data_IF_380466096602
#
_entry.id   IF_380466096602
#
_cell.length_a   1.000
_cell.length_b   1.000
_cell.length_c   1.000
_cell.angle_alpha   90.00
_cell.angle_beta   90.00
_cell.angle_gamma   90.00
#
_symmetry.space_group_name_H-M   'P 1'
#
loop_
_entity.id
_entity.type
_entity.pdbx_description
1 polymer ?
#
# COMPACT_ATOMS: atom_id res chain seq x y z
N UNK A 1 -16.05 -12.23 23.15
CA UNK A 1 -15.31 -11.65 22.45
C UNK A 1 -14.95 -10.10 22.78
N UNK A 2 -13.68 -9.69 22.98
CA UNK A 2 -13.56 -8.44 23.30
C UNK A 2 -13.62 -7.53 22.10
N UNK A 3 -14.38 -6.08 22.81
CA UNK A 3 -14.51 -5.01 21.76
C UNK A 3 -13.82 -4.85 21.23
N UNK A 4 -13.18 -4.38 19.69
CA UNK A 4 -11.99 -3.76 18.87
C UNK A 4 -11.94 -2.18 19.99
N UNK A 5 -9.95 -1.98 20.00
CA UNK A 5 -9.92 -0.81 20.74
C UNK A 5 -10.13 0.65 20.15
N UNK A 6 -10.94 1.60 20.64
CA UNK A 6 -11.02 2.85 20.65
C UNK A 6 -10.18 3.61 19.58
N UNK A 7 -9.60 3.15 19.17
CA UNK A 7 -8.93 3.71 18.12
C UNK A 7 -9.05 3.30 16.83
N UNK A 8 -9.42 1.73 16.95
CA UNK A 8 -9.60 1.31 15.32
C UNK A 8 -10.95 1.79 15.14
N UNK A 9 -12.26 1.68 16.14
CA UNK A 9 -13.65 1.94 15.70
C UNK A 9 -13.28 3.80 15.08
N UNK A 10 -12.80 4.92 16.12
CA UNK A 10 -12.55 5.86 15.84
C UNK A 10 -11.79 5.71 14.54
N UNK A 11 -11.00 5.08 13.50
CA UNK A 11 -10.38 5.34 12.94
C UNK A 11 -11.32 4.78 11.31
N UNK A 12 -12.40 3.49 11.89
CA UNK A 12 -13.06 3.37 10.46
C UNK A 12 -14.33 4.56 10.53
N UNK A 13 -14.69 5.20 11.70
CA UNK A 13 -16.04 6.39 11.29
C UNK A 13 -15.03 7.23 10.85
N UNK A 14 -14.38 7.60 10.97
CA UNK A 14 -13.45 8.70 10.31
C UNK A 14 -13.92 9.13 8.64
N UNK A 15 -14.16 10.53 8.39
CA UNK A 15 -15.03 10.85 7.33
C UNK A 15 -13.84 10.98 6.49
N UNK A 16 -14.24 9.76 5.08
CA UNK A 16 -13.92 9.44 4.15
C UNK A 16 -14.76 9.92 2.75
N UNK A 17 -13.87 10.46 1.45
CA UNK A 17 -14.16 11.01 0.40
C UNK A 17 -14.05 9.38 -0.52
N UNK A 18 -14.49 8.93 -1.47
CA UNK A 18 -14.71 8.19 -2.52
C UNK A 18 -14.80 8.79 -3.73
N UNK A 19 -13.53 8.20 -4.57
CA UNK A 19 -13.68 9.02 -5.91
C UNK A 19 -13.05 7.76 -6.95
N UNK A 20 -13.01 8.34 -8.35
CA UNK A 20 -12.40 7.53 -9.23
C UNK A 20 -11.50 8.12 -10.36
N UNK A 21 -10.34 7.72 -10.86
CA UNK A 21 -9.45 8.21 -11.97
C UNK A 21 -9.49 7.85 -13.37
N UNK A 22 -10.00 8.08 -14.42
CA UNK A 22 -9.71 7.59 -15.95
C UNK A 22 -7.97 7.16 -16.06
N UNK A 23 -7.75 5.67 -16.35
CA UNK A 23 -6.41 5.47 -16.50
C UNK A 23 -6.53 4.43 -17.68
N UNK A 24 -5.93 5.19 -18.94
CA UNK A 24 -5.76 4.13 -20.00
C UNK A 24 -7.28 3.27 -20.29
N UNK A 25 -8.28 4.22 -20.48
CA UNK A 25 -9.30 3.11 -20.50
C UNK A 25 -10.69 2.76 -19.09
N UNK A 26 -9.57 2.41 -17.92
CA UNK A 26 -10.24 1.74 -16.93
C UNK A 26 -10.61 2.70 -15.59
N UNK A 27 -11.46 2.96 -14.90
CA UNK A 27 -11.75 3.58 -14.04
C UNK A 27 -10.62 2.86 -13.07
N UNK A 28 -10.08 3.65 -12.37
CA UNK A 28 -9.01 3.34 -11.09
C UNK A 28 -9.87 4.03 -9.61
N UNK A 29 -10.78 2.93 -8.75
CA UNK A 29 -11.30 3.63 -7.30
C UNK A 29 -10.42 4.20 -6.85
N UNK A 30 -10.68 5.06 -5.71
CA UNK A 30 -9.93 5.43 -4.29
C UNK A 30 -10.67 5.99 -3.41
N UNK A 31 -10.42 5.96 -1.88
CA UNK A 31 -10.57 6.79 -1.44
C UNK A 31 -9.93 7.24 -0.37
N UNK A 32 -10.19 8.95 0.11
CA UNK A 32 -9.15 9.50 0.81
C UNK A 32 -9.87 10.17 1.77
N UNK A 33 -8.96 10.66 2.91
CA UNK A 33 -8.80 10.97 4.09
C UNK A 33 -8.00 12.00 4.62
N UNK A 34 -8.67 13.21 5.41
CA UNK A 34 -7.58 14.10 5.95
C UNK A 34 -7.94 15.80 4.87
N UNK A 35 -6.93 16.88 5.25
CA UNK A 35 -7.30 17.62 4.44
C UNK A 35 -6.91 17.80 3.24
N UNK A 36 -7.76 18.13 2.45
CA UNK A 36 -8.00 18.01 0.99
C UNK A 36 -6.80 19.11 0.21
N UNK A 37 -6.33 20.22 0.82
CA UNK A 37 -5.32 20.72 0.78
C UNK A 37 -3.88 20.61 1.62
N UNK A 38 -3.53 19.51 2.11
CA UNK A 38 -2.52 18.85 2.47
C UNK A 38 -1.44 18.33 2.18
N UNK A 39 -0.38 17.89 2.56
CA UNK A 39 0.72 17.27 1.67
C UNK A 39 -0.20 15.63 1.40
N UNK A 40 0.49 15.05 0.62
CA UNK A 40 -0.29 13.74 0.18
C UNK A 40 0.83 12.49 0.53
N UNK A 41 0.31 11.63 1.37
CA UNK A 41 0.44 10.21 1.20
C UNK A 41 -0.53 9.21 0.17
N UNK A 42 0.43 8.37 -0.73
CA UNK A 42 -0.57 7.27 -0.97
C UNK A 42 -0.24 6.15 -0.95
N UNK A 43 -1.18 5.12 -0.56
CA UNK A 43 -1.21 3.78 0.16
C UNK A 43 -1.47 2.64 -1.28
N UNK A 44 -0.83 2.35 -1.34
CA UNK A 44 -0.98 0.99 -2.66
C UNK A 44 -0.71 0.01 -1.92
N UNK A 45 -1.72 -1.23 -2.20
CA UNK A 45 -2.00 -1.79 -1.24
C UNK A 45 -1.34 -3.14 -1.69
N UNK A 46 -1.49 -4.48 -1.15
CA UNK A 46 -0.46 -6.24 -1.94
C UNK A 46 -1.87 -6.84 -2.76
N UNK A 47 -1.15 -7.66 -3.20
CA UNK A 47 -1.58 -8.38 -4.19
C UNK A 47 -3.05 -9.14 -3.65
N UNK A 48 -4.76 -9.35 -4.36
CA UNK A 48 -5.87 -9.67 -3.74
C UNK A 48 -6.11 -8.95 -2.76
N UNK A 49 -5.59 -7.46 -2.10
CA UNK A 49 -5.65 -7.07 -1.47
C UNK A 49 -7.20 -5.82 -2.24
N UNK A 50 -7.22 -4.54 -1.72
CA UNK A 50 -7.50 -3.12 -2.13
C UNK A 50 -7.49 -2.19 -0.49
N UNK A 51 -8.15 -1.23 -1.29
CA UNK A 51 -7.70 0.31 -0.76
C UNK A 51 -8.51 0.02 0.73
N UNK A 52 -9.79 -0.55 0.98
CA UNK A 52 -10.00 -0.59 2.48
C UNK A 52 -9.19 -1.60 3.69
N UNK A 53 -8.29 -2.49 3.19
CA UNK A 53 -7.26 -2.74 4.08
C UNK A 53 -6.18 -1.68 4.91
N UNK A 54 -6.39 -0.33 4.54
CA UNK A 54 -5.54 0.41 5.01
C UNK A 54 -7.04 1.01 5.75
N UNK A 55 -8.19 1.10 5.95
CA UNK A 55 -9.21 1.61 6.54
C UNK A 55 -9.02 2.33 8.02
N UNK A 56 -8.61 1.49 8.79
CA UNK A 56 -7.73 1.70 9.97
C UNK A 56 -6.56 2.03 10.19
N UNK A 57 -5.76 2.27 8.78
CA UNK A 57 -4.26 2.65 8.99
C UNK A 57 -3.95 4.74 8.82
N UNK A 58 -5.27 4.32 7.17
CA UNK A 58 -5.00 5.91 6.85
C UNK A 58 -5.02 7.42 7.80
N UNK A 59 -6.55 6.90 8.54
CA UNK A 59 -6.93 8.10 9.65
C UNK A 59 -5.82 8.40 10.53
N UNK A 60 -5.30 7.63 10.35
CA UNK A 60 -4.11 8.16 12.09
C UNK A 60 -2.89 8.60 11.31
N UNK A 61 -2.39 8.48 9.72
CA UNK A 61 -1.50 9.26 8.88
C UNK A 61 -2.51 10.52 8.39
N UNK A 62 -3.25 11.17 8.75
CA UNK A 62 -4.11 12.09 8.31
C UNK A 62 -3.23 13.63 9.38
N UNK A 63 -2.70 13.11 10.50
CA UNK A 63 -2.34 14.30 11.30
C UNK A 63 -0.80 14.48 11.03
N UNK A 64 -0.19 15.73 10.61
CA UNK A 64 0.69 16.11 10.23
C UNK A 64 1.56 16.45 12.01
N UNK A 65 3.17 16.18 12.36
CA UNK A 65 3.61 16.66 13.36
C UNK A 65 3.39 18.61 13.20
N UNK A 66 2.88 18.64 14.84
CA UNK A 66 3.04 19.85 14.71
C UNK A 66 4.63 20.40 14.86
N UNK A 67 4.98 21.71 13.89
CA UNK A 67 6.52 21.96 14.00
C UNK A 67 6.30 22.17 15.42
N UNK A 68 7.67 22.58 16.09
CA UNK A 68 7.73 23.03 17.66
C UNK A 68 8.15 25.00 16.78
N UNK A 69 7.45 25.76 17.66
CA UNK A 69 6.98 26.74 16.49
C UNK A 69 8.30 27.99 16.82
N UNK A 70 9.13 28.79 16.27
CA UNK A 70 9.39 29.76 16.30
C UNK A 70 8.52 31.17 17.00
N UNK A 71 9.12 31.84 17.44
CA UNK A 71 8.15 33.46 18.26
C UNK A 71 7.10 33.62 16.79
N UNK A 72 6.62 32.81 15.83
CA UNK A 72 5.42 32.91 15.01
C UNK A 72 3.96 32.52 15.44
N UNK A 73 3.25 33.05 15.58
CA UNK A 73 1.98 31.98 15.82
C UNK A 73 2.13 31.21 15.22
N UNK A 74 1.58 30.03 15.41
CA UNK A 74 1.88 28.42 15.32
C UNK A 74 0.60 28.64 14.06
N UNK A 75 0.84 28.09 12.83
CA UNK A 75 0.28 28.18 12.01
C UNK A 75 0.13 26.39 12.34
N UNK A 76 -1.12 26.12 12.02
CA UNK A 76 -1.44 24.95 12.42
C UNK A 76 -1.39 23.84 11.48
N UNK A 77 -0.45 22.87 11.84
CA UNK A 77 0.32 22.10 10.88
C UNK A 77 -0.93 21.66 9.52
N UNK A 78 -0.73 22.04 8.52
CA UNK A 78 -1.70 21.26 7.09
C UNK A 78 -1.97 19.58 7.54
N UNK A 79 -2.84 19.31 7.57
CA UNK A 79 -2.69 17.84 8.29
C UNK A 79 -2.28 16.82 6.55
N UNK A 80 -2.10 15.60 6.50
CA UNK A 80 -1.68 14.97 5.22
C UNK A 80 -3.37 14.72 4.76
N UNK A 81 -3.62 14.47 3.52
CA UNK A 81 -3.97 14.00 2.71
C UNK A 81 -3.42 12.48 2.68
N UNK A 82 -4.24 11.91 2.76
CA UNK A 82 -4.37 9.90 2.81
C UNK A 82 -5.01 9.56 1.52
N UNK A 83 -4.42 9.20 0.56
CA UNK A 83 -5.21 8.58 -0.33
C UNK A 83 -4.82 7.45 -0.51
N UNK A 84 -5.60 5.90 -0.18
CA UNK A 84 -5.42 4.31 -0.68
C UNK A 84 -6.59 4.10 -1.78
N UNK A 85 -5.83 3.71 -3.51
CA UNK A 85 -6.76 3.72 -4.20
C UNK A 85 -6.57 1.92 -4.35
N UNK A 86 -7.95 1.16 -5.22
CA UNK A 86 -7.75 0.15 -6.00
C UNK A 86 -6.74 -0.09 -6.91
N UNK A 87 -5.43 -0.72 -7.24
CA UNK A 87 -4.99 -0.84 -8.26
C UNK A 87 -6.07 -1.60 -9.35
N UNK A 88 -6.28 -1.80 -10.74
CA UNK A 88 -7.11 -2.60 -11.42
C UNK A 88 -6.61 -4.07 -11.25
N UNK A 89 -7.78 -4.74 -11.48
CA UNK A 89 -8.25 -5.76 -11.30
C UNK A 89 -8.42 -6.14 -9.60
N UNK A 90 -8.32 -5.22 -8.93
CA UNK A 90 -8.61 -5.35 -7.42
C UNK A 90 -10.07 -4.13 -6.93
N UNK A 91 -10.35 -4.63 -5.93
CA UNK A 91 -11.44 -3.35 -4.88
C UNK A 91 -12.67 -3.45 -5.66
N UNK A 92 -12.65 -1.85 -5.77
CA UNK A 92 -13.98 -1.62 -7.17
C UNK A 92 -13.33 -1.28 -8.34
N UNK A 93 -12.24 -1.17 -8.57
CA UNK A 93 -11.54 -0.85 -9.86
C UNK A 93 -11.50 -1.75 -11.15
N UNK A 94 -11.61 -1.11 -12.20
CA UNK A 94 -12.09 -1.87 -13.83
C UNK A 94 -10.89 -3.24 -13.74
N UNK A 95 -11.37 -4.00 -14.05
CA UNK A 95 -10.34 -5.08 -14.76
C UNK A 95 -9.81 -4.70 -16.46
N UNK A 96 -8.51 -5.27 -16.46
CA UNK A 96 -7.55 -5.21 -17.57
C UNK A 96 -7.65 -6.86 -18.16
N UNK A 97 -7.47 -6.63 -19.27
CA UNK A 97 -7.39 -7.70 -20.38
C UNK A 97 -5.25 -8.59 -19.82
N UNK A 98 -4.79 -7.24 -19.18
CA UNK A 98 -3.38 -7.97 -18.67
C UNK A 98 -3.04 -6.72 -17.85
N UNK A 99 -2.27 -7.36 -16.81
CA UNK A 99 -1.94 -6.43 -15.37
C UNK A 99 0.02 -6.69 -15.76
N UNK A 100 0.54 -5.51 -15.22
CA UNK A 100 1.63 -5.07 -15.25
C UNK A 100 2.53 -3.98 -14.26
N UNK A 101 3.14 -4.06 -13.52
CA UNK A 101 3.89 -2.81 -12.84
C UNK A 101 3.98 -1.52 -13.34
N UNK A 102 3.75 -1.60 -14.69
CA UNK A 102 4.50 -0.39 -15.29
C UNK A 102 2.65 0.63 -15.56
N UNK A 103 1.61 -0.51 -15.58
CA UNK A 103 0.53 -0.20 -15.71
C UNK A 103 0.25 0.57 -14.38
N UNK A 104 0.08 -0.37 -13.51
CA UNK A 104 -0.24 0.02 -12.20
C UNK A 104 0.49 1.10 -11.27
N UNK A 105 2.13 1.52 -11.93
CA UNK A 105 2.81 2.67 -11.67
C UNK A 105 1.86 3.58 -12.12
N UNK A 106 1.28 3.97 -13.42
CA UNK A 106 0.79 5.29 -14.00
C UNK A 106 -0.54 5.35 -13.52
N UNK A 107 -1.41 3.98 -12.73
CA UNK A 107 -2.50 4.29 -12.04
C UNK A 107 -2.11 5.33 -10.67
N UNK A 108 -1.46 4.63 -10.71
CA UNK A 108 -0.43 5.63 -8.89
C UNK A 108 -0.42 7.08 -8.95
N UNK A 109 0.39 7.44 -10.07
CA UNK A 109 0.50 8.96 -11.05
C UNK A 109 -0.58 9.33 -11.32
N UNK A 110 -1.63 8.92 -12.08
CA UNK A 110 -2.62 9.27 -12.35
C UNK A 110 -3.95 9.43 -10.51
N UNK A 111 -4.19 8.77 -10.38
CA UNK A 111 -4.35 8.98 -8.70
C UNK A 111 -3.56 10.19 -7.88
N UNK A 112 -2.44 10.11 -7.72
CA UNK A 112 -1.74 11.64 -7.36
C UNK A 112 -2.19 12.75 -8.05
N UNK A 113 -2.26 12.88 -9.24
CA UNK A 113 -3.05 13.90 -9.80
C UNK A 113 -4.06 14.13 -9.99
N UNK A 114 -5.28 13.13 -10.24
CA UNK A 114 -6.67 13.44 -10.22
C UNK A 114 -7.29 13.08 -8.52
N UNK A 115 -6.66 12.79 -7.24
CA UNK A 115 -7.12 13.17 -6.37
C UNK A 115 -6.74 14.67 -5.40
N UNK A 116 -6.44 15.46 -6.29
CA UNK A 116 -6.05 16.88 -5.67
C UNK A 116 -5.32 16.55 -5.00
N UNK A 117 -3.82 15.80 -4.81
CA UNK A 117 -2.75 15.76 -4.50
C UNK A 117 -1.99 16.63 -5.40
N UNK A 118 -0.47 17.47 -4.35
CA UNK A 118 0.19 17.73 -5.12
C UNK A 118 1.90 17.03 -5.33
N UNK A 119 2.44 17.88 -6.43
CA UNK A 119 3.34 16.94 -7.01
C UNK A 119 4.38 16.61 -5.54
N UNK A 120 4.16 16.94 -4.25
CA UNK A 120 5.32 16.29 -3.18
C UNK A 120 4.66 15.14 -2.41
N UNK A 121 3.55 14.18 -3.15
CA UNK A 121 3.37 12.87 -2.22
C UNK A 121 4.44 12.17 -2.18
N UNK A 122 3.94 11.53 -1.31
CA UNK A 122 4.73 10.20 -0.47
C UNK A 122 4.03 8.71 -0.99
N UNK A 123 4.81 7.95 -1.64
CA UNK A 123 3.44 6.67 -2.17
C UNK A 123 4.63 5.41 -1.54
N UNK A 124 3.77 4.81 -0.68
CA UNK A 124 3.95 4.09 0.46
C UNK A 124 2.97 2.47 0.08
N UNK A 125 3.76 1.73 -0.25
CA UNK A 125 2.78 0.44 -0.79
C UNK A 125 3.22 -0.90 -0.31
N UNK A 126 2.44 -1.94 -0.36
CA UNK A 126 2.66 -3.24 0.52
C UNK A 126 2.92 -3.79 -0.43
N UNK A 127 3.99 -5.37 -0.35
CA UNK A 127 4.32 -6.37 -0.99
C UNK A 127 3.98 -5.87 -2.27
N UNK A 128 3.06 -6.42 -3.44
CA UNK A 128 2.63 -6.67 -4.40
C UNK A 128 2.65 -4.76 -4.81
N UNK A 129 1.74 -3.64 -3.99
CA UNK A 129 2.43 -2.49 -4.16
C UNK A 129 3.15 -2.03 -3.69
N UNK A 130 4.37 -2.40 -3.17
CA UNK A 130 5.47 -1.88 -2.72
C UNK A 130 6.73 -2.29 -4.13
N UNK A 131 6.23 -3.54 -4.48
CA UNK A 131 7.15 -3.07 -5.72
C UNK A 131 5.99 -2.34 -7.06
N UNK A 132 4.96 -2.08 -7.26
CA UNK A 132 4.61 -1.00 -8.32
C UNK A 132 5.63 0.20 -7.42
N UNK A 133 5.20 0.56 -6.32
CA UNK A 133 5.96 1.87 -5.81
C UNK A 133 7.26 2.34 -5.72
N UNK A 134 8.34 1.11 -6.05
CA UNK A 134 10.00 0.84 -6.31
C UNK A 134 9.21 0.67 -8.13
N UNK A 135 8.57 0.41 -8.69
CA UNK A 135 8.86 0.68 -9.93
C UNK A 135 8.35 1.66 -10.79
N UNK A 136 7.40 2.85 -10.13
CA UNK A 136 7.05 4.06 -9.84
C UNK A 136 8.42 4.67 -9.63
N UNK A 137 8.91 4.93 -8.49
CA UNK A 137 9.98 5.62 -8.46
C UNK A 137 11.07 5.21 -9.42
N UNK A 138 11.30 4.19 -10.02
CA UNK A 138 11.92 4.14 -11.72
C UNK A 138 11.94 4.94 -12.43
N UNK A 139 10.85 5.01 -12.77
CA UNK A 139 9.93 5.34 -14.31
C UNK A 139 9.30 6.99 -13.86
N UNK A 140 9.54 7.56 -12.42
CA UNK A 140 9.07 9.06 -12.61
C UNK A 140 9.60 9.23 -11.01
N UNK A 141 10.33 8.73 -10.51
CA UNK A 141 10.98 9.25 -9.45
C UNK A 141 11.02 11.01 -8.60
N UNK A 142 11.22 11.33 -9.54
CA UNK A 142 11.14 12.83 -10.31
C UNK A 142 9.50 13.46 -9.65
N UNK A 143 8.51 12.65 -9.99
CA UNK A 143 7.37 13.47 -9.70
C UNK A 143 6.70 13.10 -8.51
N UNK A 144 7.16 12.68 -7.48
CA UNK A 144 7.54 12.37 -5.80
C UNK A 144 7.99 12.25 -4.95
N UNK A 145 7.60 12.80 -3.71
CA UNK A 145 9.00 13.02 -3.11
C UNK A 145 9.54 11.85 -1.92
N UNK A 146 8.61 11.38 -2.13
CA UNK A 146 9.62 9.59 -1.49
C UNK A 146 8.25 8.62 -1.72
N UNK A 147 9.38 7.04 -1.92
CA UNK A 147 8.86 6.26 -2.31
C UNK A 147 9.09 5.43 -1.09
N UNK A 148 8.16 4.35 -0.31
CA UNK A 148 8.02 3.42 0.87
C UNK A 148 7.53 2.32 0.58
N UNK A 149 8.78 1.38 0.33
CA UNK A 149 7.90 -0.07 -0.03
C UNK A 149 8.31 -1.21 1.67
N UNK A 150 6.74 -1.58 1.54
CA UNK A 150 6.63 -2.18 3.05
C UNK A 150 6.57 -3.95 2.40
N UNK A 151 7.89 -4.43 3.44
CA UNK A 151 7.96 -5.78 2.79
C UNK A 151 7.26 -6.53 1.54
N UNK A 152 8.22 -5.96 0.84
CA UNK A 152 8.02 -6.07 -0.59
C UNK A 152 9.44 -7.00 -1.46
N UNK A 153 9.43 -8.32 -1.61
CA UNK A 153 10.17 -8.71 -1.99
C UNK A 153 10.77 -9.00 -3.37
N UNK A 154 11.58 -8.02 -3.38
CA UNK A 154 12.73 -7.51 -4.79
C UNK A 154 13.99 -8.73 -4.98
N UNK A 155 13.66 -9.68 -5.51
CA UNK A 155 14.60 -10.87 -6.07
C UNK A 155 14.76 -11.20 -7.70
N UNK A 156 15.45 -11.58 -7.95
CA UNK A 156 15.82 -12.69 -9.03
C UNK A 156 14.88 -13.91 -8.81
N UNK A 157 14.37 -13.89 -10.13
CA UNK A 157 13.34 -15.52 -10.38
C UNK A 157 14.16 -16.04 -10.95
N UNK A 158 14.32 -17.28 -11.35
CA UNK A 158 14.78 -18.62 -12.50
C UNK A 158 13.61 -18.57 -13.66
N UNK A 159 13.88 -18.37 -14.44
CA UNK A 159 12.84 -18.63 -16.00
C UNK A 159 11.84 -19.26 -15.60
N UNK A 160 11.68 -20.39 -15.05
CA UNK A 160 11.47 -21.43 -14.59
C UNK A 160 10.00 -21.12 -13.63
N UNK A 161 10.70 -20.88 -12.71
CA UNK A 161 9.49 -20.08 -12.04
C UNK A 161 8.96 -19.33 -12.31
N UNK A 162 8.94 -17.76 -12.99
CA UNK A 162 8.67 -17.01 -13.88
C UNK A 162 7.27 -17.78 -14.91
N UNK A 163 8.02 -18.80 -15.43
CA UNK A 163 6.98 -19.76 -16.45
C UNK A 163 5.83 -20.19 -15.16
N UNK A 164 6.21 -20.81 -14.05
CA UNK A 164 5.53 -21.52 -13.18
C UNK A 164 4.61 -20.45 -12.46
N UNK A 165 4.90 -19.52 -12.04
CA UNK A 165 4.22 -17.91 -11.49
C UNK A 165 2.76 -17.89 -12.56
N UNK A 166 3.17 -17.39 -13.97
CA UNK A 166 2.44 -17.32 -14.72
C UNK A 166 1.54 -18.55 -15.39
N UNK A 167 1.78 -19.73 -14.91
CA UNK A 167 0.43 -20.53 -15.01
C UNK A 167 -0.33 -21.36 -13.51
N UNK A 168 0.62 -20.74 -12.35
CA UNK A 168 -0.22 -20.74 -11.09
C UNK A 168 -1.11 -19.68 -10.67
N UNK A 169 -1.36 -18.67 -11.75
CA UNK A 169 -2.52 -17.51 -11.67
C UNK A 169 -3.67 -17.85 -10.83
N UNK A 170 -4.06 -18.04 -9.72
CA UNK A 170 -5.25 -18.52 -8.98
C UNK A 170 -6.21 -18.86 -10.22
N UNK A 171 -6.82 -20.41 -9.60
CA UNK A 171 -7.97 -21.06 -10.45
C UNK A 171 -8.85 -19.65 -10.84
N UNK A 172 -10.41 -20.34 -11.17
CA UNK A 172 -11.25 -18.82 -11.32
C UNK A 172 -11.99 -19.00 -9.38
N UNK A 173 -12.19 -17.59 -9.30
CA UNK A 173 -12.39 -17.69 -8.14
C UNK A 173 -13.39 -18.26 -7.84
N UNK A 174 -13.50 -18.35 -6.84
CA UNK A 174 -14.67 -19.55 -6.04
C UNK A 174 -15.53 -18.36 -5.84
N UNK A 175 -17.25 -18.74 -6.05
CA UNK A 175 -18.33 -18.51 -5.77
C UNK A 175 -18.89 -19.27 -4.65
N UNK A 176 -19.24 -18.25 -3.47
CA UNK A 176 -20.15 -18.78 -2.21
C UNK A 176 -21.32 -18.36 -2.12
N UNK A 177 -22.20 -18.99 -1.22
CA UNK A 177 -23.23 -18.97 -1.29
C UNK A 177 -24.03 -17.90 -0.85
N UNK A 178 -23.39 -17.83 0.47
CA UNK A 178 -23.50 -16.60 1.37
C UNK A 178 -22.35 -15.69 1.28
N UNK A 179 -22.11 -14.53 2.03
CA UNK A 179 -21.17 -13.30 2.30
C UNK A 179 -20.70 -13.94 3.85
N UNK A 180 -21.53 -14.80 4.44
CA UNK A 180 -20.79 -15.47 5.52
C UNK A 180 -19.76 -16.44 5.38
N UNK A 181 -20.25 -17.46 4.06
CA UNK A 181 -19.42 -18.30 3.74
C UNK A 181 -18.22 -18.20 3.46
N UNK A 182 -18.72 -17.24 2.48
CA UNK A 182 -16.73 -16.69 1.91
C UNK A 182 -15.66 -15.28 2.99
N UNK A 183 -16.60 -15.10 3.54
CA UNK A 183 -15.81 -14.60 4.51
C UNK A 183 -15.21 -15.45 5.62
N UNK A 184 -15.66 -16.42 5.82
CA UNK A 184 -15.08 -17.59 6.96
C UNK A 184 -14.08 -18.28 6.72
N UNK A 185 -13.67 -17.91 5.11
CA UNK A 185 -12.49 -18.73 4.14
C UNK A 185 -11.87 -17.38 4.03
N UNK A 186 -11.76 -16.32 4.43
CA UNK A 186 -11.14 -15.33 4.77
C UNK A 186 -9.35 -15.89 5.47
N UNK A 187 -7.85 -15.62 4.56
CA UNK A 187 -6.92 -16.37 5.20
C UNK A 187 -6.10 -15.36 4.20
N UNK A 188 -4.77 -14.26 5.34
CA UNK A 188 -3.63 -13.92 4.62
C UNK A 188 -2.72 -14.96 4.00
N UNK A 189 -2.06 -14.62 2.80
CA UNK A 189 -1.13 -15.22 2.46
C UNK A 189 0.03 -14.22 1.99
N UNK A 190 0.44 -15.20 2.79
CA UNK A 190 1.27 -15.90 4.03
C UNK A 190 0.33 -15.96 5.13
N UNK A 191 -0.28 -17.23 5.30
CA UNK A 191 -0.59 -17.04 6.99
C UNK A 191 0.11 -16.85 8.09
N UNK A 192 -0.20 -16.24 9.09
CA UNK A 192 0.18 -15.20 9.86
C UNK A 192 -0.79 -14.90 11.29
N UNK A 193 -0.52 -14.93 12.36
CA UNK A 193 -1.61 -14.22 13.30
C UNK A 193 -2.03 -12.49 12.90
N UNK A 194 -3.46 -12.49 13.24
CA UNK A 194 -3.90 -11.01 12.91
C UNK A 194 -4.32 -11.31 14.31
N UNK A 195 -5.03 -9.86 14.22
CA UNK A 195 -5.99 -9.24 15.20
C UNK A 195 -7.56 -8.97 14.67
N UNK A 196 -8.02 -10.37 15.30
CA UNK A 196 -9.38 -10.87 14.74
C UNK A 196 -10.35 -9.70 14.39
N UNK A 197 -10.73 -8.65 15.33
CA UNK A 197 -11.55 -7.06 14.33
C UNK A 197 -10.66 -6.42 13.18
N UNK A 198 -9.48 -6.81 13.21
CA UNK A 198 -8.76 -5.91 11.98
C UNK A 198 -9.22 -7.09 11.09
N UNK A 199 -9.23 -8.58 10.74
CA UNK A 199 -9.33 -9.69 10.02
C UNK A 199 -10.54 -9.63 9.49
N UNK A 200 -11.71 -9.44 10.63
CA UNK A 200 -13.10 -9.43 10.19
C UNK A 200 -13.53 -8.41 9.51
N UNK A 201 -13.10 -7.09 9.59
CA UNK A 201 -13.41 -5.74 8.60
C UNK A 201 -12.73 -6.17 7.40
N UNK A 202 -11.87 -6.36 6.91
CA UNK A 202 -10.61 -6.88 5.75
C UNK A 202 -11.36 -8.14 4.93
N UNK A 203 -11.95 -8.96 6.10
CA UNK A 203 -12.71 -10.33 5.19
C UNK A 203 -13.77 -9.73 4.61
N UNK A 204 -14.67 -8.86 5.48
CA UNK A 204 -16.02 -8.56 4.96
C UNK A 204 -16.08 -7.43 4.17
N UNK A 205 -14.98 -6.67 4.07
CA UNK A 205 -14.75 -5.86 2.77
C UNK A 205 -14.51 -6.26 1.20
N UNK A 206 -13.50 -7.74 1.45
CA UNK A 206 -12.72 -8.10 0.32
C UNK A 206 -13.89 -8.93 -0.40
N UNK A 207 -15.50 -8.77 -0.18
CA UNK A 207 -15.99 -9.90 -1.08
C UNK A 207 -17.30 -8.94 -1.65
N UNK A 208 -17.84 -9.37 -3.18
CA UNK A 208 -18.58 -8.71 -3.52
C UNK A 208 -19.95 -9.79 -4.05
N UNK A 209 -20.89 -9.15 -4.42
CA UNK A 209 -22.26 -10.16 -5.18
C UNK A 209 -21.59 -10.38 -6.45
N UNK A 210 -21.92 -11.93 -6.73
CA UNK A 210 -21.21 -12.45 -8.26
C UNK A 210 -22.37 -13.09 -8.63
N UNK A 211 -22.98 -13.53 -10.20
CA UNK A 211 -23.68 -14.67 -10.29
C UNK A 211 -23.44 -15.93 -9.49
N UNK A 212 -24.70 -16.55 -8.48
CA UNK A 212 -24.68 -17.70 -8.12
C UNK A 212 -23.99 -17.60 -6.60
N UNK A 213 -24.01 -15.79 -5.94
CA UNK A 213 -23.72 -15.75 -4.84
C UNK A 213 -22.81 -14.61 -4.38
N UNK A 214 -21.82 -15.35 -3.58
CA UNK A 214 -20.46 -13.79 -3.40
C UNK A 214 -19.14 -14.64 -3.77
N UNK A 215 -18.51 -13.60 -3.87
CA UNK A 215 -16.97 -13.80 -4.82
C UNK A 215 -16.03 -12.53 -4.03
N UNK A 216 -14.47 -13.00 -4.33
CA UNK A 216 -13.46 -12.01 -4.04
C UNK A 216 -13.29 -10.85 -4.80
N UNK A 217 -13.17 -9.98 -4.06
CA UNK A 217 -12.90 -8.42 -5.06
C UNK A 217 -11.63 -8.30 -5.52
N UNK A 218 -11.14 -9.67 -6.31
CA UNK A 218 -9.52 -9.65 -7.09
C UNK A 218 -9.60 -10.29 -8.27
N UNK A 219 -8.92 -9.87 -9.20
CA UNK A 219 -9.17 -10.91 -10.83
C UNK A 219 -8.03 -11.68 -10.65
N UNK A 220 -7.90 -12.83 -10.33
CA UNK A 220 -6.33 -14.33 -10.79
C UNK A 220 -5.64 -13.73 -11.74
N UNK A 221 -5.74 -12.91 -12.52
CA UNK A 221 -5.06 -12.60 -13.64
C UNK A 221 -3.65 -11.45 -12.81
N UNK A 222 -3.77 -11.04 -11.98
CA UNK A 222 -3.02 -10.37 -11.22
C UNK A 222 -2.05 -10.29 -11.14
N UNK A 223 -1.72 -11.76 -10.78
CA UNK A 223 -0.62 -12.74 -10.43
C UNK A 223 0.28 -12.94 -11.85
N UNK A 224 -0.38 -13.18 -13.25
CA UNK A 224 0.34 -13.29 -13.90
C UNK A 224 1.58 -12.45 -14.86
N UNK A 225 1.51 -11.15 -13.50
CA UNK A 225 2.28 -9.75 -13.77
C UNK A 225 4.21 -10.01 -13.72
N UNK A 226 4.50 -9.16 -14.69
CA UNK A 226 6.00 -9.05 -15.03
C UNK A 226 6.90 -9.00 -13.30
N UNK A 227 7.97 -9.07 -13.14
CA UNK A 227 8.42 -8.50 -11.79
C UNK A 227 9.50 -7.80 -12.21
N UNK A 228 9.70 -7.17 -10.50
CA UNK A 228 10.74 -6.06 -10.05
C UNK A 228 12.03 -7.30 -10.17
N UNK A 229 12.97 -6.91 -10.71
CA UNK A 229 14.24 -6.94 -10.06
C UNK A 229 14.93 -6.57 -9.76
N UNK A 230 16.52 -6.70 -8.84
CA UNK A 230 17.44 -5.86 -7.92
C UNK A 230 18.13 -4.62 -9.21
N UNK A 231 18.25 -5.39 -10.33
CA UNK A 231 18.98 -4.48 -11.49
C UNK A 231 18.16 -3.32 -11.64
N UNK A 232 16.99 -3.31 -11.85
CA UNK A 232 16.34 -2.83 -12.24
C UNK A 232 16.03 -1.30 -11.38
N UNK A 233 16.60 -1.34 -9.64
CA UNK A 233 17.03 -0.53 -8.62
C UNK A 233 18.29 -0.09 -9.04
N UNK A 234 18.59 1.47 -9.38
CA UNK A 234 19.43 2.17 -9.74
C UNK A 234 19.40 2.98 -8.35
N UNK A 235 20.10 4.13 -8.87
CA UNK A 235 19.63 5.51 -7.81
C UNK A 235 18.70 6.12 -8.41
N UNK A 236 17.61 6.37 -7.35
CA UNK A 236 16.35 7.12 -7.72
C UNK A 236 16.49 8.31 -7.61
N UNK A 237 15.63 9.48 -8.05
CA UNK A 237 15.61 10.81 -7.85
C UNK A 237 13.99 11.15 -6.87
N UNK A 238 13.92 9.97 -6.15
CA UNK A 238 13.01 10.59 -5.08
C UNK A 238 14.01 9.89 -3.40
N UNK A 239 13.30 10.14 -2.20
CA UNK A 239 13.61 9.21 -1.34
C UNK A 239 13.13 8.07 -0.88
N UNK A 240 13.76 7.22 -0.39
CA UNK A 240 13.72 5.37 -0.85
C UNK A 240 13.60 5.50 0.99
N UNK A 241 12.54 4.52 1.16
CA UNK A 241 12.71 4.03 2.37
C UNK A 241 12.28 2.39 2.24
N UNK A 242 12.67 1.33 3.07
CA UNK A 242 12.77 -0.02 2.84
C UNK A 242 11.74 -0.36 4.49
N UNK A 243 10.45 -1.09 4.42
CA UNK A 243 10.31 -1.59 5.68
C UNK A 243 10.36 -3.15 5.68
N UNK A 244 11.18 -4.14 6.74
CA UNK A 244 10.46 -4.99 6.98
C UNK A 244 9.88 -6.00 7.81
N UNK A 245 8.75 -7.03 8.17
CA UNK A 245 8.59 -7.28 8.35
C UNK A 245 9.89 -8.24 9.40
N UNK A 246 9.75 -8.69 11.00
CA UNK A 246 10.82 -9.79 11.45
C UNK A 246 10.68 -11.11 11.14
N UNK A 247 9.20 -10.94 10.43
CA UNK A 247 8.60 -12.58 9.81
C UNK A 247 7.74 -12.17 8.73
N UNK A 248 8.83 -11.27 8.19
CA UNK A 248 7.79 -11.48 7.04
C UNK A 248 8.55 -12.07 5.75
N UNK A 249 8.16 -11.68 4.69
CA UNK A 249 8.51 -11.91 3.01
C UNK A 249 10.25 -11.64 2.70
N UNK A 250 10.67 -10.51 3.24
CA UNK A 250 11.73 -9.95 3.05
C UNK A 250 12.71 -10.32 4.28
N UNK A 251 14.01 -11.13 3.40
CA UNK A 251 14.72 -11.09 5.02
C UNK A 251 15.30 -10.05 4.77
N UNK A 252 16.67 -10.41 5.86
CA UNK A 252 17.73 -9.51 6.56
C UNK A 252 18.53 -9.52 4.71
N UNK A 253 19.17 -10.03 4.68
CA UNK A 253 19.86 -10.49 3.30
C UNK A 253 19.52 -9.59 1.65
N UNK A 254 18.04 -9.68 1.57
CA UNK A 254 17.26 -9.37 1.11
C UNK A 254 17.41 -7.74 1.17
N UNK A 255 17.10 -6.96 1.86
CA UNK A 255 17.13 -5.98 2.80
C UNK A 255 18.64 -5.50 2.44
N UNK A 256 19.77 -5.81 2.55
CA UNK A 256 21.02 -5.61 2.52
C UNK A 256 21.35 -5.30 0.77
N UNK A 257 21.12 -6.26 0.16
CA UNK A 257 21.25 -6.21 -0.92
C UNK A 257 20.28 -5.13 -1.70
N UNK A 258 18.89 -4.79 -1.14
CA UNK A 258 18.18 -3.48 -1.63
C UNK A 258 18.76 -2.15 -1.39
N UNK A 259 19.06 -2.09 -0.11
CA UNK A 259 20.42 -1.28 0.56
C UNK A 259 21.74 -1.17 -0.57
N UNK A 260 22.40 -1.65 -1.00
CA UNK A 260 23.70 -1.71 -1.59
C UNK A 260 23.25 -1.12 -3.10
N UNK A 261 22.14 -1.74 -3.44
CA UNK A 261 21.18 -1.50 -4.61
C UNK A 261 21.07 0.34 -5.00
N UNK A 262 20.38 0.60 -4.00
CA UNK A 262 19.86 1.96 -3.97
C UNK A 262 20.85 2.73 -3.33
N UNK A 263 22.38 2.44 -3.68
CA UNK A 263 23.37 3.47 -3.13
C UNK A 263 23.37 3.64 -1.32
N UNK A 264 23.13 2.68 -0.69
CA UNK A 264 23.57 2.61 0.43
C UNK A 264 22.43 4.19 0.97
N UNK A 265 21.54 4.38 0.55
CA UNK A 265 21.03 5.80 1.14
C UNK A 265 19.28 5.39 1.41
N UNK A 266 18.75 4.66 1.26
CA UNK A 266 17.32 4.20 1.36
C UNK A 266 17.84 3.68 3.17
N UNK A 267 17.12 4.28 4.34
CA UNK A 267 16.82 2.87 5.20
C UNK A 267 16.65 2.01 5.28
N UNK A 268 16.83 0.85 6.04
CA UNK A 268 15.87 -0.17 6.47
C UNK A 268 15.26 -0.29 7.39
N UNK A 269 14.21 -0.27 7.69
CA UNK A 269 13.13 -0.28 8.85
C UNK A 269 12.60 -1.71 9.18
N UNK A 270 13.13 -2.19 10.38
CA UNK A 270 12.26 -3.41 11.25
C UNK A 270 11.05 -3.24 11.57
N UNK A 271 10.13 -3.83 11.71
CA UNK A 271 9.13 -3.86 12.57
C UNK A 271 9.25 -5.06 13.24
N UNK A 272 9.05 -4.92 14.46
CA UNK A 272 9.30 -5.97 15.39
C UNK A 272 7.73 -7.40 15.18
N UNK A 273 8.66 -8.17 15.43
CA UNK A 273 6.52 -9.59 16.31
C UNK A 273 6.03 -9.27 14.62
N UNK A 274 6.39 -8.64 13.50
CA UNK A 274 5.54 -8.13 12.55
C UNK A 274 5.33 -9.65 11.69
N UNK A 275 4.52 -10.08 11.08
CA UNK A 275 4.29 -10.90 9.89
C UNK A 275 3.93 -9.74 8.53
N UNK A 276 4.20 -10.45 7.61
CA UNK A 276 4.24 -9.55 5.94
C UNK A 276 3.25 -9.32 5.81
N UNK A 277 2.04 -9.27 6.53
CA UNK A 277 0.57 -8.18 6.58
C UNK A 277 0.78 -7.33 7.70
N UNK A 278 1.51 -6.12 8.03
CA UNK A 278 1.83 -5.78 9.39
C UNK A 278 0.65 -4.86 9.92
N UNK A 279 0.10 -4.14 8.88
CA UNK A 279 -1.36 -3.55 9.08
C UNK A 279 -2.05 -4.61 9.67
N UNK A 280 -1.94 -6.35 9.75
CA UNK A 280 -3.23 -7.19 10.44
C UNK A 280 -2.78 -7.23 11.67
N UNK A 281 -1.45 -7.25 12.02
CA UNK A 281 -0.91 -7.91 12.96
C UNK A 281 -0.26 -6.50 14.24
N UNK A 282 0.63 -5.65 13.46
CA UNK A 282 1.66 -4.80 13.96
C UNK A 282 0.68 -3.37 13.58
N UNK A 283 -0.30 -2.84 13.73
CA UNK A 283 -0.96 -1.72 12.69
C UNK A 283 -0.24 -0.42 13.36
N UNK A 284 -0.08 -0.20 14.31
CA UNK A 284 0.39 0.71 15.31
C UNK A 284 1.98 1.11 15.37
N UNK A 285 2.44 -0.29 15.47
CA UNK A 285 4.30 0.39 15.52
C UNK A 285 3.95 0.41 13.73
N UNK A 286 3.05 -0.02 13.02
CA UNK A 286 3.75 0.57 12.04
C UNK A 286 3.33 1.91 11.14
N UNK A 287 2.36 2.61 11.76
CA UNK A 287 1.54 4.05 11.92
C UNK A 287 2.32 4.52 12.86
N UNK A 288 3.09 4.32 13.57
CA UNK A 288 4.31 5.07 14.41
C UNK A 288 5.50 5.08 13.80
N UNK A 289 6.17 3.82 13.43
CA UNK A 289 7.56 3.76 11.97
C UNK A 289 7.01 4.66 10.90
N UNK A 290 6.03 5.11 9.79
CA UNK A 290 5.47 5.46 9.00
C UNK A 290 5.54 7.38 9.66
N UNK A 291 4.90 7.60 10.46
CA UNK A 291 5.20 8.97 10.88
C UNK A 291 6.17 9.67 11.14
N UNK A 292 7.13 8.58 11.85
CA UNK A 292 8.64 9.11 12.42
C UNK A 292 9.43 9.10 11.06
N UNK A 293 9.22 8.40 10.34
CA UNK A 293 9.73 8.05 8.68
C UNK A 293 9.23 9.44 7.92
N UNK A 294 7.99 9.79 7.71
CA UNK A 294 7.54 10.83 7.35
C UNK A 294 7.91 12.61 8.18
N UNK A 295 8.25 12.63 9.41
CA UNK A 295 8.52 13.54 10.42
C UNK A 295 9.96 14.18 9.76
N UNK A 296 10.88 12.58 9.91
CA UNK A 296 12.24 13.11 9.69
C UNK A 296 12.47 13.39 7.96
N UNK A 297 11.67 13.10 6.46
CA UNK A 297 12.08 13.73 5.51
C UNK A 297 10.97 14.65 5.53
N UNK A 298 9.94 15.88 6.33
CA UNK A 298 9.48 17.10 6.29
C UNK A 298 11.32 17.73 7.03
N UNK A 299 11.66 17.18 8.31
CA UNK A 299 12.63 18.35 8.58
C UNK A 299 14.18 18.15 7.86
N UNK A 300 14.37 17.04 6.83
CA UNK A 300 15.14 17.11 5.94
C UNK A 300 15.26 17.88 4.54
N UNK A 301 14.26 18.34 4.58
CA UNK A 301 13.90 19.09 3.39
C UNK A 301 15.08 20.13 3.31
N UNK A 302 16.66 20.55 2.37
CA UNK A 302 16.86 21.98 2.86
C UNK A 302 15.54 23.02 2.11
N UNK A 303 15.48 24.48 3.18
CA UNK A 303 14.63 25.18 2.74
C UNK A 303 15.42 26.12 2.25
N UNK A 304 15.33 26.28 0.73
CA UNK A 304 16.06 26.85 -0.40
C UNK A 304 15.63 28.08 -0.02
#
# INVERSE_FOLDING_TARGET
>A
MNSPPAWFSAALDAAVQEGTTAVDGASIAYRAWGDPDGRSIVLVHGGAAHSRWWDHIAPLLTNGSASPGGDDPPVPPRGWRVVALDLSGHGDSDRRDRYSLDTWAREVLAVVAGAGTTAASVVIGHSMGGLVTLRLATLAGSQIAGAVAIDSPVRDMAPEDRAARQHRAFGPLRVYPTPEAAVARFRPIPDQPTLAYIADHVAATSIRPAEGGWTWKFDPNVFARDHLTPELLTRLDCRVALFRAEHGLVTPQQGEVLYDRLGRVAPVIEIPVAGHHIMLDQPVALVAALRTLLADWDHSIPQG
#
